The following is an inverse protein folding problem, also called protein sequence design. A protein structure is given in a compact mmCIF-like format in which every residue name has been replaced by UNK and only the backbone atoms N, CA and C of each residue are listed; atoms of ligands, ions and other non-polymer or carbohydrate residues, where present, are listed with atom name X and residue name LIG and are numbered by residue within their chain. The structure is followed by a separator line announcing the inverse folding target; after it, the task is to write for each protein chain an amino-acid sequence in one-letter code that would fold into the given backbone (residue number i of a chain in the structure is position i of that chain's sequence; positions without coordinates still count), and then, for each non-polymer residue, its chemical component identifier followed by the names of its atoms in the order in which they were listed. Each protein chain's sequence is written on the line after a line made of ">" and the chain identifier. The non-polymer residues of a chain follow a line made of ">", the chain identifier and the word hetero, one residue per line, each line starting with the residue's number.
data_IF_447321055917
#
_entry.id   IF_447321055917
#
_cell.length_a   1.000
_cell.length_b   1.000
_cell.length_c   1.000
_cell.angle_alpha   90.00
_cell.angle_beta   90.00
_cell.angle_gamma   90.00
#
_symmetry.space_group_name_H-M   'P 1'
#
loop_
_entity.id
_entity.type
_entity.pdbx_description
1 polymer ?
#
# COMPACT_ATOMS: atom_id res chain seq x y z
N UNK A 1 10.64 -1.96 11.18
CA UNK A 1 9.57 -3.05 10.37
C UNK A 1 10.05 -2.92 8.62
N UNK A 2 9.37 -3.84 8.45
CA UNK A 2 10.00 -4.65 6.62
C UNK A 2 8.95 -5.24 6.18
N UNK A 3 8.74 -4.48 5.05
CA UNK A 3 8.04 -5.02 4.03
C UNK A 3 8.20 -6.35 3.35
N UNK A 4 6.92 -7.12 3.50
CA UNK A 4 7.15 -8.15 2.72
C UNK A 4 6.00 -9.14 1.23
N UNK A 5 6.50 -9.07 0.38
CA UNK A 5 5.73 -9.86 -0.76
C UNK A 5 6.13 -11.10 -1.01
N UNK A 6 4.42 -11.55 -1.61
CA UNK A 6 4.20 -13.11 -1.45
C UNK A 6 4.91 -13.45 -2.98
N UNK A 7 4.48 -12.79 -3.60
CA UNK A 7 4.33 -12.27 -5.50
C UNK A 7 4.99 -11.44 -6.02
N UNK A 8 4.25 -10.84 -7.25
CA UNK A 8 4.73 -10.62 -8.50
C UNK A 8 5.14 -8.73 -8.11
N UNK A 9 4.59 -8.65 -7.02
CA UNK A 9 5.08 -6.92 -6.01
C UNK A 9 6.42 -6.40 -6.28
N UNK A 10 6.98 -7.32 -6.19
CA UNK A 10 8.24 -7.50 -5.57
C UNK A 10 9.20 -6.39 -5.68
N UNK A 11 9.26 -5.54 -7.15
CA UNK A 11 9.48 -3.75 -7.03
C UNK A 11 8.75 -2.65 -6.73
N UNK A 12 7.51 -3.02 -6.03
CA UNK A 12 6.21 -2.04 -5.67
C UNK A 12 7.24 -2.04 -4.22
N UNK A 13 7.28 -3.06 -3.48
CA UNK A 13 7.64 -3.20 -1.95
C UNK A 13 9.67 -2.34 -2.14
N UNK A 14 10.02 -2.48 -2.88
CA UNK A 14 11.08 -1.16 -2.80
C UNK A 14 10.55 -0.33 -3.11
N UNK A 15 9.58 0.18 -4.45
CA UNK A 15 9.28 2.01 -4.35
C UNK A 15 8.84 2.05 -3.16
N UNK A 16 8.16 1.43 -2.61
CA UNK A 16 7.18 2.02 -0.92
C UNK A 16 8.25 2.10 -0.26
N UNK A 17 9.20 1.06 0.15
CA UNK A 17 10.12 0.99 1.05
C UNK A 17 11.65 2.33 0.89
N UNK A 18 11.32 3.24 -0.54
CA UNK A 18 12.69 4.14 -0.60
C UNK A 18 11.70 5.24 -0.90
N UNK A 19 10.29 4.89 -0.29
CA UNK A 19 9.47 6.02 0.00
C UNK A 19 9.47 6.70 1.63
N UNK A 20 9.76 7.87 1.78
CA UNK A 20 9.91 8.44 3.04
C UNK A 20 8.47 8.61 3.37
N UNK A 21 7.75 8.84 2.59
CA UNK A 21 6.30 9.83 3.21
C UNK A 21 5.45 7.92 3.38
N UNK A 22 6.04 7.26 2.70
CA UNK A 22 5.17 5.80 3.27
C UNK A 22 5.70 4.97 3.76
N UNK A 23 6.95 5.40 4.49
CA UNK A 23 8.14 4.41 5.47
C UNK A 23 7.12 5.28 6.44
N UNK A 24 6.92 6.81 6.88
CA UNK A 24 6.50 7.52 7.54
C UNK A 24 5.22 7.36 8.58
N UNK A 25 4.54 7.13 7.30
CA UNK A 25 2.94 6.53 7.13
C UNK A 25 2.89 5.31 8.60
N UNK A 26 3.57 4.13 7.86
CA UNK A 26 3.67 2.66 8.54
C UNK A 26 4.34 2.92 9.71
N UNK A 27 5.26 3.84 10.28
CA UNK A 27 5.89 4.28 11.55
C UNK A 27 4.19 4.15 12.08
N UNK A 28 3.66 5.04 11.74
CA UNK A 28 2.65 6.54 12.96
C UNK A 28 1.58 5.55 12.82
N UNK A 29 0.73 4.37 11.24
CA UNK A 29 -0.54 4.21 11.56
C UNK A 29 -0.19 2.60 11.26
N UNK A 30 0.82 2.08 11.75
CA UNK A 30 1.21 0.48 11.70
C UNK A 30 1.32 -0.03 10.26
N UNK A 31 1.01 -1.70 10.02
CA UNK A 31 1.23 -2.24 9.26
C UNK A 31 0.11 -1.90 7.81
N UNK A 32 0.97 -1.67 6.96
CA UNK A 32 0.27 -1.54 5.48
C UNK A 32 0.31 -3.06 4.59
N UNK A 33 -1.03 -3.93 4.23
CA UNK A 33 -0.82 -5.14 3.03
C UNK A 33 -0.61 -4.21 2.20
N UNK A 34 -0.65 -4.88 0.90
CA UNK A 34 -1.34 -4.84 -0.50
C UNK A 34 -1.40 -5.98 -0.83
N UNK A 35 -2.44 -6.40 -1.38
CA UNK A 35 -2.86 -8.10 -2.06
C UNK A 35 -3.59 -7.47 -3.40
N UNK A 36 -2.70 -8.42 -4.52
CA UNK A 36 -3.21 -8.11 -5.64
C UNK A 36 -4.18 -9.45 -6.08
N UNK A 37 -5.18 -8.58 -6.82
CA UNK A 37 -6.20 -9.93 -7.25
C UNK A 37 -5.96 -10.18 -8.76
N UNK A 38 -6.06 -11.18 -9.47
CA UNK A 38 -5.51 -11.45 -10.53
C UNK A 38 -7.22 -12.31 -11.12
N UNK A 39 -8.11 -12.31 -10.52
CA UNK A 39 -9.18 -12.91 -11.28
C UNK A 39 -10.31 -12.28 -11.77
N UNK A 40 -11.64 -12.36 -11.24
CA UNK A 40 -12.80 -11.82 -11.34
C UNK A 40 -12.73 -10.30 -11.03
N UNK A 41 -12.36 -9.86 -10.15
CA UNK A 41 -11.92 -8.78 -9.90
C UNK A 41 -10.31 -8.30 -9.91
N UNK A 42 -9.95 -7.59 -11.33
CA UNK A 42 -8.62 -7.34 -11.69
C UNK A 42 -8.21 -5.96 -10.53
N UNK A 43 -7.19 -6.02 -9.82
CA UNK A 43 -6.73 -5.03 -8.77
C UNK A 43 -6.18 -4.89 -7.88
N UNK A 44 -5.89 -4.06 -6.80
CA UNK A 44 -5.49 -4.45 -5.53
C UNK A 44 -6.05 -4.04 -4.27
N UNK A 45 -6.19 -4.62 -3.21
CA UNK A 45 -6.39 -4.00 -2.18
C UNK A 45 -5.55 -3.83 -0.98
N UNK A 46 -5.85 -2.25 -0.75
CA UNK A 46 -5.07 -1.68 0.41
C UNK A 46 -5.26 -1.92 1.39
N UNK A 47 -5.04 -2.74 2.49
CA UNK A 47 -5.39 -3.19 4.06
C UNK A 47 -4.45 -2.28 4.85
N UNK A 48 -5.02 -1.83 5.89
CA UNK A 48 -4.41 -0.80 6.53
C UNK A 48 -5.02 -1.31 7.73
N UNK A 49 -3.41 -1.80 8.72
CA UNK A 49 -3.59 -2.58 9.91
C UNK A 49 -3.32 -1.14 10.82
N UNK A 50 -4.04 -0.58 11.42
CA UNK A 50 -4.55 0.44 12.61
C UNK A 50 -4.21 -0.49 13.41
N UNK A 51 -3.16 0.28 14.58
CA UNK A 51 -2.62 -0.12 15.94
C UNK A 51 -3.95 0.51 17.13
N UNK A 52 -5.14 0.79 17.02
CA UNK A 52 -5.76 1.16 17.52
C UNK A 52 -7.20 1.06 17.18
N UNK A 53 -8.14 1.06 18.26
CA UNK A 53 -9.37 0.82 18.67
C UNK A 53 -10.57 1.93 18.24
N UNK A 54 -9.87 3.22 17.99
CA UNK A 54 -10.80 4.21 17.70
C UNK A 54 -10.80 4.10 15.98
N UNK A 55 -11.92 4.97 15.75
CA UNK A 55 -12.71 5.31 14.31
C UNK A 55 -11.05 5.91 13.50
N UNK A 56 -10.57 5.24 12.56
CA UNK A 56 -9.98 5.98 11.86
C UNK A 56 -10.36 6.97 11.12
N UNK A 57 -9.45 8.02 11.46
CA UNK A 57 -9.34 9.34 10.84
C UNK A 57 -8.50 10.20 10.48
N UNK A 58 -7.71 9.68 8.91
CA UNK A 58 -6.64 10.30 8.49
C UNK A 58 -6.42 11.80 8.80
N UNK A 59 -5.22 12.04 8.87
CA UNK A 59 -4.97 13.43 8.79
C UNK A 59 -4.66 13.89 7.32
N UNK A 60 -4.89 15.15 7.07
CA UNK A 60 -4.00 15.33 5.06
C UNK A 60 -3.25 15.07 4.87
N UNK A 61 -1.67 14.98 5.35
CA UNK A 61 -0.64 14.55 5.49
C UNK A 61 -0.63 13.03 5.29
N UNK A 62 -1.28 12.07 5.92
CA UNK A 62 -2.00 10.56 6.04
C UNK A 62 -2.65 10.56 4.28
N UNK A 63 -3.21 11.43 4.31
CA UNK A 63 -4.58 11.16 2.85
C UNK A 63 -3.66 11.23 1.44
N UNK A 64 -2.63 12.38 1.97
CA UNK A 64 -2.18 12.37 0.73
C UNK A 64 -0.87 11.24 0.15
N UNK A 65 -0.80 10.92 1.13
CA UNK A 65 0.27 9.41 0.79
C UNK A 65 -0.57 8.03 0.75
N UNK A 66 -1.80 8.33 0.92
CA UNK A 66 -2.48 7.08 0.66
C UNK A 66 -2.86 7.26 -0.95
N UNK A 67 -3.19 8.41 -1.02
CA UNK A 67 -3.35 8.98 -2.17
C UNK A 67 -2.04 8.50 -3.45
N UNK A 68 -0.61 8.69 -2.79
CA UNK A 68 0.41 8.29 -3.78
C UNK A 68 0.60 6.71 -3.97
N UNK A 69 0.43 6.36 -2.59
CA UNK A 69 -0.02 4.20 -2.86
C UNK A 69 -0.59 4.07 -3.80
N UNK A 70 -1.77 5.08 -3.59
CA UNK A 70 -2.93 4.24 -4.84
C UNK A 70 -2.06 4.79 -6.35
N UNK A 71 -1.90 6.00 -6.22
CA UNK A 71 -1.07 5.74 -7.88
C UNK A 71 0.13 5.50 -8.25
N UNK A 72 0.52 4.36 -7.19
CA UNK A 72 2.08 3.53 -7.74
C UNK A 72 1.04 2.04 -8.25
N UNK A 73 0.32 1.88 -7.43
CA UNK A 73 -0.69 0.90 -7.53
C UNK A 73 -1.35 0.40 -9.30
N UNK A 74 -1.60 1.95 -9.29
CA UNK A 74 -2.58 1.98 -10.29
C UNK A 74 -1.83 2.32 -11.87
N UNK A 75 -0.57 2.53 -11.71
CA UNK A 75 0.72 2.95 -12.58
C UNK A 75 1.66 1.44 -13.07
N UNK A 76 1.80 0.40 -11.82
CA UNK A 76 2.20 -0.50 -11.99
C UNK A 76 1.49 -1.57 -12.64
N UNK A 77 2.08 -2.32 -13.76
CA UNK A 77 1.37 -3.00 -14.42
C UNK A 77 0.98 -4.26 -13.96
N UNK A 78 0.28 -4.76 -13.61
CA UNK A 78 -0.27 -6.37 -12.80
C UNK A 78 -0.33 -6.93 -13.78
N UNK A 79 0.66 -7.96 -13.33
CA UNK A 79 1.27 -9.55 -14.67
C UNK A 79 -0.11 -10.12 -14.71
N UNK A 80 -1.40 -9.49 -15.86
CA UNK A 80 -2.72 -9.74 -16.09
C UNK A 80 -3.66 -8.72 -17.27
N UNK A 81 -3.35 -7.78 -16.72
CA UNK A 81 -3.95 -6.79 -17.71
C UNK A 81 -3.27 -6.96 -19.41
N UNK A 82 -4.17 -7.76 -19.47
CA UNK A 82 -4.42 -8.62 -21.14
C UNK A 82 -5.63 -7.84 -21.86
#
# INVERSE_FOLDING_TARGET
>A
MYWVSKNDLNPLVKVFSDDNDIDNLVADIGNISVYSHPNKFQGCTLDLGFNTDSLFLPTEPQWATFQKIAKYLLTFPIAGRA
#
